data_IF_503520229312
#
_entry.id   IF_503520229312
#
_cell.length_a   1.000
_cell.length_b   1.000
_cell.length_c   1.000
_cell.angle_alpha   90.00
_cell.angle_beta   90.00
_cell.angle_gamma   90.00
#
_symmetry.space_group_name_H-M   'P 1'
#
loop_
_entity.id
_entity.type
_entity.pdbx_description
1 polymer ?
#
# COMPACT_ATOMS: atom_id res chain seq x y z
N UNK A 1 10.42 6.03 -37.99
CA UNK A 1 9.81 4.83 -36.68
C UNK A 1 7.97 5.21 -36.50
N UNK A 2 7.81 3.49 -36.49
CA UNK A 2 6.04 3.29 -36.85
C UNK A 2 5.64 4.32 -35.68
N UNK A 3 4.06 4.67 -35.95
CA UNK A 3 3.32 4.81 -35.01
C UNK A 3 3.08 4.30 -33.90
N UNK A 4 3.06 2.37 -34.31
CA UNK A 4 3.07 1.48 -33.44
C UNK A 4 4.05 1.59 -32.22
N UNK A 5 5.43 1.83 -32.55
CA UNK A 5 6.86 2.18 -31.67
C UNK A 5 6.51 3.13 -30.81
N UNK A 6 6.07 4.29 -31.08
CA UNK A 6 5.65 5.35 -30.05
C UNK A 6 4.95 5.19 -29.15
N UNK A 7 3.94 4.40 -29.26
CA UNK A 7 3.07 3.96 -28.11
C UNK A 7 2.98 3.47 -27.54
N UNK A 8 3.78 2.08 -27.90
CA UNK A 8 4.44 1.33 -27.30
C UNK A 8 5.39 1.93 -25.80
N UNK A 9 5.92 2.93 -26.57
CA UNK A 9 7.30 3.77 -25.32
C UNK A 9 6.42 4.29 -24.76
N UNK A 10 5.02 5.14 -25.08
CA UNK A 10 4.34 6.00 -24.04
C UNK A 10 3.67 5.26 -23.16
N UNK A 11 2.77 3.84 -23.24
CA UNK A 11 2.42 3.10 -22.45
C UNK A 11 3.44 2.50 -21.75
N UNK A 12 4.77 1.99 -22.02
CA UNK A 12 5.48 1.63 -21.16
C UNK A 12 6.37 2.86 -20.23
N UNK A 13 6.55 4.00 -20.42
CA UNK A 13 6.78 5.21 -19.87
C UNK A 13 5.70 5.65 -18.93
N UNK A 14 4.36 5.20 -19.14
CA UNK A 14 3.34 5.60 -18.36
C UNK A 14 2.98 4.53 -17.17
N UNK A 15 3.26 3.78 -17.34
CA UNK A 15 3.38 2.09 -16.17
C UNK A 15 4.70 2.50 -15.24
N UNK A 16 5.51 2.92 -16.50
CA UNK A 16 6.89 2.75 -15.41
C UNK A 16 6.94 3.83 -14.46
N UNK A 17 6.21 5.25 -15.01
CA UNK A 17 5.44 6.51 -14.05
C UNK A 17 4.80 6.23 -13.18
N UNK A 18 4.00 4.73 -12.95
CA UNK A 18 3.37 4.34 -11.98
C UNK A 18 4.31 3.40 -10.91
N UNK A 19 5.44 3.34 -11.11
CA UNK A 19 6.21 2.98 -10.15
C UNK A 19 6.69 3.44 -9.43
N UNK A 20 5.70 3.65 -8.08
CA UNK A 20 6.12 4.92 -6.99
C UNK A 20 6.90 4.18 -5.93
N UNK A 21 8.20 4.76 -6.06
CA UNK A 21 9.21 4.09 -5.48
C UNK A 21 8.47 3.50 -4.23
N UNK A 22 7.81 3.77 -3.05
CA UNK A 22 7.30 3.10 -2.26
C UNK A 22 5.81 2.74 -1.77
N UNK A 23 5.12 1.89 -1.62
CA UNK A 23 4.17 1.03 -1.76
C UNK A 23 3.74 0.74 0.27
N UNK A 24 2.50 0.65 0.40
CA UNK A 24 2.25 -0.15 1.73
C UNK A 24 1.42 -0.89 0.85
N UNK A 25 1.97 -2.43 1.66
CA UNK A 25 1.65 -3.41 1.42
C UNK A 25 1.56 -4.49 2.74
N UNK A 26 0.64 -5.46 2.44
CA UNK A 26 1.18 -6.92 3.17
C UNK A 26 2.05 -7.76 2.94
N UNK A 27 3.51 -8.03 4.23
CA UNK A 27 3.79 -8.81 4.35
C UNK A 27 3.19 -10.30 5.29
N UNK A 28 3.69 -11.07 4.66
CA UNK A 28 2.82 -12.39 4.91
C UNK A 28 3.60 -13.32 6.00
N UNK A 29 3.19 -13.21 7.17
CA UNK A 29 4.04 -13.79 8.69
C UNK A 29 2.87 -14.83 8.38
N UNK A 30 3.36 -15.53 9.92
CA UNK A 30 2.84 -16.39 10.27
C UNK A 30 2.85 -18.22 10.09
N UNK A 31 1.85 -19.44 10.84
CA UNK A 31 2.52 -20.66 10.38
C UNK A 31 1.91 -21.20 9.07
N UNK A 32 1.76 -22.59 9.12
CA UNK A 32 1.08 -22.96 7.86
C UNK A 32 -0.09 -23.07 8.65
N UNK A 33 -1.63 -23.04 7.68
CA UNK A 33 -3.23 -22.70 7.98
C UNK A 33 -3.19 -21.64 8.61
N UNK A 34 -2.41 -20.79 9.21
CA UNK A 34 -2.38 -19.69 10.13
C UNK A 34 -2.03 -18.96 9.55
N UNK A 35 -2.55 -18.07 8.35
CA UNK A 35 -1.99 -16.55 7.72
C UNK A 35 -2.23 -15.61 8.75
N UNK A 36 -1.32 -14.55 9.04
CA UNK A 36 -1.00 -13.18 9.66
C UNK A 36 -0.50 -12.03 8.77
N UNK A 37 -0.92 -11.29 8.82
CA UNK A 37 -0.31 -9.77 7.80
C UNK A 37 0.47 -8.89 8.34
N UNK A 38 1.32 -8.17 8.29
CA UNK A 38 1.84 -6.69 8.36
C UNK A 38 1.48 -6.21 7.71
N UNK A 39 1.43 -4.64 8.08
CA UNK A 39 0.91 -3.67 6.72
C UNK A 39 2.33 -3.25 7.02
N UNK A 40 3.09 -3.06 5.48
CA UNK A 40 4.15 -2.53 5.74
C UNK A 40 4.51 -1.74 4.93
N UNK A 41 5.44 -0.32 4.86
CA UNK A 41 5.85 0.56 3.70
C UNK A 41 7.13 0.10 3.24
N UNK A 42 7.14 -0.13 2.30
CA UNK A 42 8.70 -1.25 1.62
C UNK A 42 8.36 -0.64 0.12
N UNK A 43 9.62 -0.28 -0.42
CA UNK A 43 9.99 0.30 -1.71
C UNK A 43 9.15 -0.91 -2.65
N UNK A 44 9.33 -0.34 -3.73
CA UNK A 44 8.27 -1.73 -4.40
C UNK A 44 9.39 -2.84 -5.27
N UNK A 45 10.44 -2.26 -5.30
CA UNK A 45 11.78 -3.45 -5.75
C UNK A 45 11.79 -4.52 -4.84
N UNK A 46 11.29 -3.84 -3.47
CA UNK A 46 12.11 -5.01 -1.85
C UNK A 46 10.93 -6.63 -2.72
N UNK A 47 11.94 -7.86 -2.21
CA UNK A 47 11.19 -8.90 -1.93
C UNK A 47 9.68 -8.50 -0.89
N UNK A 48 9.04 -9.47 -0.79
CA UNK A 48 7.62 -9.49 -0.06
C UNK A 48 7.48 -9.38 1.60
N UNK A 49 8.22 -10.31 1.54
CA UNK A 49 9.10 -10.50 3.08
C UNK A 49 10.09 -10.38 3.62
N UNK A 50 10.75 -9.10 2.36
CA UNK A 50 12.54 -8.71 2.84
C UNK A 50 12.32 -7.42 3.52
N UNK A 51 12.81 -6.72 3.18
CA UNK A 51 13.67 -5.10 3.93
C UNK A 51 11.96 -4.29 3.39
N UNK A 52 11.77 -3.67 4.41
CA UNK A 52 10.96 -2.44 4.46
C UNK A 52 11.20 -1.49 5.27
N UNK A 53 10.67 -0.29 5.41
CA UNK A 53 11.06 0.85 5.83
C UNK A 53 10.54 1.30 7.10
N UNK A 54 9.50 0.86 7.38
CA UNK A 54 8.05 0.78 8.53
C UNK A 54 7.13 -0.20 8.24
N UNK A 55 6.96 -0.59 9.66
CA UNK A 55 5.53 -1.15 9.87
C UNK A 55 4.57 -0.01 10.37
N UNK A 56 3.34 -0.41 9.54
CA UNK A 56 2.20 1.25 10.08
C UNK A 56 0.79 0.48 10.88
N UNK A 57 0.87 -1.25 10.79
CA UNK A 57 -0.06 -1.59 11.30
C UNK A 57 0.20 -3.88 11.22
N UNK A 58 -0.81 -4.04 11.38
CA UNK A 58 -1.33 -5.70 11.40
C UNK A 58 -3.41 -5.91 10.94
N UNK A 59 -2.85 -6.52 10.30
CA UNK A 59 -3.96 -7.56 10.04
C UNK A 59 -4.28 -8.94 9.96
N UNK A 60 -5.27 -9.32 10.67
CA UNK A 60 -5.57 -10.82 11.00
C UNK A 60 -6.58 -11.33 10.55
N UNK A 61 -7.07 -12.38 9.34
CA UNK A 61 -7.90 -12.53 8.48
C UNK A 61 -8.60 -13.73 9.58
N UNK A 62 -8.20 -14.37 10.40
CA UNK A 62 -8.37 -15.65 10.91
C UNK A 62 -9.69 -15.50 12.44
N UNK A 63 -9.32 -14.36 12.79
CA UNK A 63 -10.14 -13.83 14.03
C UNK A 63 -11.53 -13.34 13.49
N UNK A 64 -12.89 -13.41 13.60
CA UNK A 64 -13.78 -13.25 13.30
C UNK A 64 -14.19 -11.63 13.32
N UNK A 65 -13.36 -10.84 13.92
CA UNK A 65 -14.02 -9.34 14.03
C UNK A 65 -13.22 -8.80 13.01
N UNK A 66 -11.95 -9.55 12.01
CA UNK A 66 -10.80 -9.01 11.26
C UNK A 66 -10.20 -8.05 11.84
N UNK A 67 -9.73 -8.69 13.19
CA UNK A 67 -8.93 -7.50 13.77
C UNK A 67 -8.04 -6.83 13.03
N UNK A 68 -7.95 -5.30 12.84
CA UNK A 68 -6.98 -4.50 12.47
C UNK A 68 -6.51 -3.60 12.96
N UNK A 69 -5.12 -3.63 13.34
CA UNK A 69 -4.52 -2.25 14.07
C UNK A 69 -3.59 -1.45 13.19
N UNK A 70 -3.77 -0.59 13.20
CA UNK A 70 -3.24 0.67 12.08
C UNK A 70 -2.51 2.10 12.86
N UNK A 71 -1.18 2.40 13.03
CA UNK A 71 -0.89 3.51 13.12
C UNK A 71 -1.54 4.72 12.05
N UNK A 72 -2.88 5.21 12.68
CA UNK A 72 -3.21 6.00 11.94
C UNK A 72 -2.57 7.40 11.30
N UNK A 73 -1.72 8.37 12.17
CA UNK A 73 -0.41 9.05 12.05
C UNK A 73 0.17 8.77 10.93
N UNK A 74 0.70 7.44 11.28
CA UNK A 74 2.00 7.27 10.58
C UNK A 74 1.39 6.71 8.75
N UNK A 75 0.58 6.51 8.96
CA UNK A 75 -0.31 5.97 7.64
C UNK A 75 -0.39 7.56 6.59
N UNK A 76 -1.57 8.54 7.38
CA UNK A 76 -1.56 9.71 6.64
C UNK A 76 0.26 10.34 6.64
N UNK A 77 0.67 10.58 7.04
CA UNK A 77 2.17 11.12 6.59
C UNK A 77 2.89 10.14 5.61
N UNK A 78 2.99 8.96 5.36
CA UNK A 78 3.44 8.40 4.21
C UNK A 78 2.52 8.39 3.32
N UNK A 79 0.97 8.41 3.05
CA UNK A 79 0.10 9.20 1.73
C UNK A 79 0.27 10.40 1.49
N UNK A 80 0.36 11.41 2.74
CA UNK A 80 1.16 12.50 1.98
C UNK A 80 2.35 12.72 1.42
N UNK A 81 3.07 11.76 1.65
CA UNK A 81 4.30 11.73 0.97
C UNK A 81 4.61 10.89 -0.44
N UNK A 82 3.17 10.39 -0.36
CA UNK A 82 2.58 9.51 -2.02
C UNK A 82 2.97 8.19 -1.85
N UNK A 83 3.21 7.56 -1.11
CA UNK A 83 2.99 6.12 -0.77
C UNK A 83 1.65 6.07 -1.36
N UNK A 84 1.70 4.72 -2.40
CA UNK A 84 0.86 3.97 -2.88
C UNK A 84 0.33 2.64 -2.24
N UNK A 85 -1.12 2.49 -1.75
CA UNK A 85 -1.61 1.47 -1.18
C UNK A 85 -1.79 0.38 -1.86
N UNK A 86 -1.49 -0.72 -1.66
CA UNK A 86 -2.04 -1.96 -2.40
C UNK A 86 -3.35 -2.06 -2.29
N UNK A 87 -4.38 -3.01 -3.12
CA UNK A 87 -5.51 -3.18 -3.28
C UNK A 87 -6.53 -3.40 -1.98
N UNK A 88 -5.78 -4.70 -1.49
CA UNK A 88 -6.14 -5.02 -0.30
C UNK A 88 -6.35 -4.41 0.79
N UNK A 89 -4.35 -3.46 0.85
CA UNK A 89 -4.65 -2.30 2.04
C UNK A 89 -5.32 -1.50 2.01
N UNK A 90 -5.94 -0.72 0.98
CA UNK A 90 -6.69 0.30 0.68
C UNK A 90 -8.56 0.28 1.35
N UNK A 91 -8.21 -1.18 0.79
CA UNK A 91 -9.87 -1.63 1.51
C UNK A 91 -10.40 -1.74 3.17
N UNK A 92 -8.88 -1.98 3.79
CA UNK A 92 -8.23 -2.47 5.02
C UNK A 92 -8.49 -0.60 5.72
N UNK A 93 -7.69 -0.19 5.18
CA UNK A 93 -7.68 1.86 5.13
C UNK A 93 -9.06 2.38 5.33
N UNK A 94 -9.99 2.06 4.14
CA UNK A 94 -11.31 2.50 4.32
C UNK A 94 -11.96 2.10 4.92
N UNK A 95 -12.12 0.59 5.30
CA UNK A 95 -13.00 0.18 6.81
C UNK A 95 -12.43 1.13 8.11
N UNK A 96 -11.37 1.55 7.58
CA UNK A 96 -10.29 1.84 9.39
C UNK A 96 -10.49 3.52 9.21
N UNK A 97 -11.44 4.11 8.26
CA UNK A 97 -11.59 5.21 7.74
C UNK A 97 -10.57 6.35 7.93
N UNK A 98 -9.06 5.69 7.50
CA UNK A 98 -8.12 6.46 7.19
C UNK A 98 -8.28 6.90 6.00
N UNK A 99 -8.45 6.49 4.98
CA UNK A 99 -8.96 6.79 3.76
C UNK A 99 -9.93 8.36 3.70
N UNK A 100 -11.32 8.20 4.32
CA UNK A 100 -11.65 9.45 4.49
C UNK A 100 -10.99 10.47 4.84
N UNK A 101 -10.47 10.23 6.05
CA UNK A 101 -9.63 12.12 6.92
C UNK A 101 -8.53 12.18 5.73
N UNK A 102 -7.97 11.49 4.90
CA UNK A 102 -6.76 11.93 4.18
C UNK A 102 -7.47 12.75 2.88
N UNK A 103 -8.64 12.42 2.11
CA UNK A 103 -9.23 12.63 1.20
C UNK A 103 -9.90 14.43 1.94
N UNK A 104 -10.63 14.45 3.37
CA UNK A 104 -11.09 15.32 3.99
C UNK A 104 -9.37 15.96 4.01
N UNK A 105 -8.32 15.92 4.21
CA UNK A 105 -6.78 16.71 4.84
C UNK A 105 -6.18 17.49 3.27
N UNK A 106 -6.83 16.82 2.16
CA UNK A 106 -6.37 17.06 1.15
C UNK A 106 -7.43 18.33 0.36
N UNK A 107 -8.82 17.90 0.85
CA UNK A 107 -9.34 19.05 0.28
C UNK A 107 -9.39 20.18 0.97
N UNK A 108 -9.51 20.10 2.33
CA UNK A 108 -9.63 21.29 2.98
C UNK A 108 -8.75 22.26 3.50
N UNK A 109 -7.68 22.41 1.87
CA UNK A 109 -6.60 23.30 1.81
C UNK A 109 -7.19 23.76 0.30
#
# INVERSE_FOLDING_TARGET
>A
MSKAVFLDRTIKKKRDMITMAVKIRLTRMGSKKKPFYRINVADSRAPRDGRFIETVGTYNPLVAENQITVKEDRVLEWLAKGAQPSDTVRNILSKAGVMAKFHDQKFSK
#
